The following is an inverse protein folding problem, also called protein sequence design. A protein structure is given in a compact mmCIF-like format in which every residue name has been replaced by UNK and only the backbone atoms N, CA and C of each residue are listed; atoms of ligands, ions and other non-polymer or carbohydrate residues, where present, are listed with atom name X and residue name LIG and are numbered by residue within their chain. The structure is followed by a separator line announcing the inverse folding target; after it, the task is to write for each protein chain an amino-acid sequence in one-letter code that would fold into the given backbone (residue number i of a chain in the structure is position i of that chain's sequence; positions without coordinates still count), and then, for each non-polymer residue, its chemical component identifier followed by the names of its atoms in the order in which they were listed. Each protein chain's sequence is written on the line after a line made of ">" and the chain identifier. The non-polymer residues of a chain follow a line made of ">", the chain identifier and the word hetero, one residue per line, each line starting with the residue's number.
data_IF_556302435181
#
_entry.id   IF_556302435181
#
_cell.length_a   1.000
_cell.length_b   1.000
_cell.length_c   1.000
_cell.angle_alpha   90.00
_cell.angle_beta   90.00
_cell.angle_gamma   90.00
#
_symmetry.space_group_name_H-M   'P 1'
#
loop_
_entity.id
_entity.type
_entity.pdbx_description
1 polymer ?
#
# COMPACT_ATOMS: atom_id res chain seq x y z
N UNK A 1 -23.27 15.91 14.17
CA UNK A 1 -23.75 14.52 13.96
C UNK A 1 -23.35 13.29 14.82
N UNK A 2 -23.83 12.77 15.94
CA UNK A 2 -22.92 11.35 16.20
C UNK A 2 -23.81 9.64 15.37
N UNK A 3 -23.34 9.08 14.92
CA UNK A 3 -23.72 7.55 14.10
C UNK A 3 -24.20 6.78 15.21
N UNK A 4 -24.94 6.57 14.90
CA UNK A 4 -26.02 5.25 15.83
C UNK A 4 -25.33 4.18 15.83
N UNK A 5 -24.88 3.64 17.11
CA UNK A 5 -24.52 1.71 17.13
C UNK A 5 -25.57 0.65 17.02
N UNK A 6 -27.21 1.37 17.65
CA UNK A 6 -27.97 0.50 17.92
C UNK A 6 -28.91 -0.46 16.64
N UNK A 7 -28.33 -0.14 15.86
CA UNK A 7 -29.39 -1.40 14.53
C UNK A 7 -27.87 -1.93 13.43
N UNK A 8 -26.66 -1.84 14.18
CA UNK A 8 -25.54 -2.77 13.60
C UNK A 8 -25.15 -3.84 13.67
N UNK A 9 -24.40 -4.40 13.13
CA UNK A 9 -23.86 -5.23 13.88
C UNK A 9 -23.15 -5.58 14.99
N UNK A 10 -22.90 -6.55 15.74
CA UNK A 10 -21.97 -6.29 17.38
C UNK A 10 -21.20 -6.19 16.69
N UNK A 11 -20.14 -7.06 15.43
CA UNK A 11 -18.75 -6.71 15.39
C UNK A 11 -18.18 -5.62 14.79
N UNK A 12 -19.33 -4.73 14.24
CA UNK A 12 -18.85 -3.28 13.73
C UNK A 12 -18.95 -2.80 14.96
N UNK A 13 -19.95 -2.93 16.15
CA UNK A 13 -19.67 -1.97 17.13
C UNK A 13 -18.50 -2.21 17.63
N UNK A 14 -17.81 -3.79 18.07
CA UNK A 14 -16.72 -4.32 18.84
C UNK A 14 -15.63 -3.11 18.31
N UNK A 15 -15.32 -3.18 16.53
CA UNK A 15 -14.54 -2.84 15.71
C UNK A 15 -14.45 -1.28 16.39
N UNK A 16 -15.56 -0.10 15.96
CA UNK A 16 -15.69 1.41 16.23
C UNK A 16 -15.12 1.66 17.71
N UNK A 17 -15.24 0.92 19.03
CA UNK A 17 -15.38 1.11 20.06
C UNK A 17 -13.79 0.45 19.74
N UNK A 18 -13.32 -0.68 19.23
CA UNK A 18 -11.35 -0.54 19.53
C UNK A 18 -10.58 0.84 18.85
N UNK A 19 -11.12 1.13 17.41
CA UNK A 19 -10.58 2.28 17.34
C UNK A 19 -10.27 3.51 17.98
N UNK A 20 -11.79 3.90 18.58
CA UNK A 20 -11.75 4.45 19.92
C UNK A 20 -10.89 4.90 20.91
N UNK A 21 -11.00 3.63 21.33
CA UNK A 21 -9.54 3.31 22.70
C UNK A 21 -8.14 3.59 22.06
N UNK A 22 -7.46 2.65 20.80
CA UNK A 22 -7.03 2.87 20.24
C UNK A 22 -6.28 4.13 19.82
N UNK A 23 -7.00 5.27 19.30
CA UNK A 23 -6.83 6.72 18.55
C UNK A 23 -7.49 7.40 20.06
N UNK A 24 -7.84 7.50 21.00
CA UNK A 24 -8.56 8.63 21.47
C UNK A 24 -9.60 9.16 21.34
N UNK A 25 -10.28 8.37 20.42
CA UNK A 25 -11.61 9.04 19.99
C UNK A 25 -12.98 9.27 20.37
N UNK A 26 -13.49 10.09 21.33
CA UNK A 26 -14.71 10.17 21.82
C UNK A 26 -16.18 9.86 21.00
N UNK A 27 -15.71 10.03 19.77
CA UNK A 27 -17.31 9.87 19.37
C UNK A 27 -17.26 8.89 18.28
N UNK A 28 -18.62 8.23 17.80
CA UNK A 28 -18.62 7.03 16.97
C UNK A 28 -18.70 7.68 15.93
N UNK A 29 -19.01 8.68 15.36
CA UNK A 29 -18.77 9.41 14.01
C UNK A 29 -17.28 9.47 13.95
N UNK A 30 -16.46 9.95 14.66
CA UNK A 30 -14.92 10.49 14.41
C UNK A 30 -14.57 9.08 14.39
N UNK A 31 -14.58 8.73 14.95
CA UNK A 31 -13.90 6.72 14.97
C UNK A 31 -14.28 6.27 13.13
N UNK A 32 -15.41 6.40 12.54
CA UNK A 32 -15.78 5.38 11.29
C UNK A 32 -14.72 6.64 10.48
N UNK A 33 -15.26 7.97 10.93
CA UNK A 33 -14.53 8.88 9.41
C UNK A 33 -13.00 8.56 9.41
N UNK A 34 -12.01 8.77 10.76
CA UNK A 34 -11.38 8.03 10.47
C UNK A 34 -10.40 7.20 9.72
N UNK A 35 -11.19 6.08 9.99
CA UNK A 35 -11.15 4.68 9.39
C UNK A 35 -11.09 5.02 8.09
N UNK A 36 -12.43 5.70 7.25
CA UNK A 36 -12.53 6.33 6.05
C UNK A 36 -11.36 7.07 5.71
N UNK A 37 -11.45 8.04 6.03
CA UNK A 37 -9.85 8.84 5.98
C UNK A 37 -8.90 7.76 5.52
N UNK A 38 -8.21 6.90 6.88
CA UNK A 38 -7.16 6.32 6.59
C UNK A 38 -7.10 5.64 5.35
N UNK A 39 -8.34 4.37 5.10
CA UNK A 39 -8.84 4.37 3.93
C UNK A 39 -8.13 4.14 2.77
N UNK A 40 -8.60 5.84 2.44
CA UNK A 40 -8.44 6.18 1.28
C UNK A 40 -7.12 6.50 1.52
N UNK A 41 -6.18 7.14 1.98
CA UNK A 41 -4.89 7.12 2.31
C UNK A 41 -3.89 6.16 1.88
N UNK A 42 -5.02 4.85 2.54
CA UNK A 42 -3.89 3.83 2.51
C UNK A 42 -3.77 3.13 0.66
N UNK A 43 -5.18 3.17 0.39
CA UNK A 43 -5.41 3.10 -1.33
C UNK A 43 -4.77 3.70 -2.08
N UNK A 44 -4.86 4.75 -1.96
CA UNK A 44 -3.37 5.98 -2.50
C UNK A 44 -1.96 5.80 -2.80
N UNK A 45 -1.39 5.22 -1.07
CA UNK A 45 -0.26 4.58 -0.87
C UNK A 45 0.07 3.40 -1.28
N UNK A 46 -1.04 2.30 -1.74
CA UNK A 46 -0.71 1.10 -2.08
C UNK A 46 -0.67 1.61 -4.13
N UNK A 47 -1.45 2.51 -4.57
CA UNK A 47 -1.45 2.51 -5.80
C UNK A 47 0.02 3.25 -6.50
N UNK A 48 0.59 4.31 -5.11
CA UNK A 48 1.97 4.71 -5.60
C UNK A 48 2.94 3.88 -5.28
N UNK A 49 2.66 2.88 -4.65
CA UNK A 49 3.81 1.28 -4.47
C UNK A 49 4.06 0.52 -5.34
N UNK A 50 2.98 0.18 -6.05
CA UNK A 50 2.78 -0.28 -7.13
C UNK A 50 3.34 0.02 -8.43
N UNK A 51 3.36 1.84 -8.79
CA UNK A 51 3.55 2.38 -9.47
C UNK A 51 5.16 2.07 -9.29
N UNK A 52 5.46 2.16 -7.80
CA UNK A 52 6.94 2.27 -8.45
C UNK A 52 7.76 0.87 -8.41
N UNK A 53 7.05 -0.01 -7.68
CA UNK A 53 7.08 -1.71 -8.31
C UNK A 53 7.62 -1.98 -9.97
N UNK A 54 6.14 -1.27 -10.09
CA UNK A 54 6.54 -1.02 -11.55
C UNK A 54 7.48 -0.52 -12.50
N UNK A 55 7.51 0.23 -12.20
CA UNK A 55 9.19 0.99 -12.77
C UNK A 55 10.26 0.68 -12.53
N UNK A 56 10.55 -0.01 -11.07
CA UNK A 56 11.49 -1.09 -10.53
C UNK A 56 11.69 -1.97 -11.22
N UNK A 57 10.96 -3.43 -11.76
CA UNK A 57 10.97 -4.27 -12.55
C UNK A 57 11.29 -3.59 -13.79
N UNK A 58 10.58 -2.68 -14.38
CA UNK A 58 11.38 -2.00 -15.79
C UNK A 58 12.93 -1.87 -15.98
N UNK A 59 13.10 -1.10 -15.05
CA UNK A 59 14.62 -1.01 -14.73
C UNK A 59 15.49 -2.06 -14.36
N UNK A 60 15.09 -2.95 -13.69
CA UNK A 60 16.26 -4.21 -13.50
C UNK A 60 16.38 -5.01 -14.66
N UNK A 61 14.92 -4.84 -15.52
CA UNK A 61 15.08 -5.71 -17.08
C UNK A 61 15.94 -5.22 -17.60
N UNK A 62 16.26 -4.06 -17.76
CA UNK A 62 17.26 -3.08 -18.75
C UNK A 62 18.33 -3.30 -17.91
N UNK A 63 18.71 -3.27 -16.71
CA UNK A 63 19.89 -3.62 -16.39
C UNK A 63 20.66 -5.19 -16.75
N UNK A 64 19.37 -5.83 -16.70
CA UNK A 64 19.77 -7.54 -16.89
C UNK A 64 20.18 -7.55 -18.70
N UNK A 65 19.34 -6.90 -19.47
CA UNK A 65 19.58 -6.98 -20.76
C UNK A 65 20.62 -6.24 -21.28
N UNK A 66 21.26 -5.12 -20.40
CA UNK A 66 22.48 -4.31 -20.31
C UNK A 66 23.81 -5.28 -19.95
N UNK A 67 23.97 -6.05 -19.01
CA UNK A 67 24.26 -6.97 -18.38
C UNK A 67 25.12 -8.51 -19.62
N UNK A 68 23.68 -8.72 -20.02
CA UNK A 68 23.96 -10.03 -20.50
C UNK A 68 24.23 -9.15 -22.05
N UNK A 69 23.96 -8.32 -22.91
CA UNK A 69 24.88 -7.53 -23.87
C UNK A 69 27.03 -7.19 -22.98
N UNK A 70 27.10 -6.76 -22.18
CA UNK A 70 28.83 -6.88 -22.14
C UNK A 70 29.14 -8.58 -21.86
N UNK A 71 28.28 -9.73 -21.44
CA UNK A 71 28.79 -10.53 -21.42
C UNK A 71 29.42 -10.79 -22.75
N UNK A 72 28.12 -11.06 -23.64
CA UNK A 72 28.63 -11.78 -25.03
C UNK A 72 29.54 -10.72 -25.39
N UNK A 73 29.86 -9.19 -25.73
CA UNK A 73 31.05 -8.41 -25.77
C UNK A 73 32.38 -9.02 -25.10
N UNK A 74 32.42 -9.36 -24.30
CA UNK A 74 33.63 -9.76 -23.48
C UNK A 74 34.04 -11.24 -23.67
N UNK A 75 32.88 -11.91 -24.06
CA UNK A 75 32.84 -13.51 -24.91
C UNK A 75 33.14 -13.61 -26.00
N UNK A 76 32.91 -12.49 -26.86
CA UNK A 76 33.43 -12.12 -28.42
C UNK A 76 35.41 -11.84 -27.85
N UNK A 77 35.60 -10.71 -27.30
CA UNK A 77 36.68 -10.29 -26.94
C UNK A 77 37.89 -12.04 -26.67
N UNK A 78 37.30 -12.47 -25.76
CA UNK A 78 38.07 -13.56 -25.07
C UNK A 78 38.21 -15.05 -25.92
N UNK A 79 37.32 -14.88 -27.12
CA UNK A 79 37.58 -15.28 -28.23
C UNK A 79 38.72 -15.41 -29.28
N UNK A 80 39.38 -13.90 -29.50
CA UNK A 80 39.77 -13.66 -30.37
C UNK A 80 41.49 -14.06 -29.10
#
# INVERSE_FOLDING_TARGET
>A
MNIDLRNISEEFEKQVNLIKRSFDINTNSKAVEHCVVNYHSKLEEIDRLKNQLAATKEKLSSYENRLDNLKDLFGWIMKE
#
